data_IF_836132680617
#
_entry.id   IF_836132680617
#
_cell.length_a   1.000
_cell.length_b   1.000
_cell.length_c   1.000
_cell.angle_alpha   90.00
_cell.angle_beta   90.00
_cell.angle_gamma   90.00
#
_symmetry.space_group_name_H-M   'P 1'
#
loop_
_entity.id
_entity.type
_entity.pdbx_description
1 polymer ?
#
# COMPACT_ATOMS: atom_id res chain seq x y z
N UNK A 1 -17.21 8.72 -15.93
CA UNK A 1 -16.52 8.89 -14.91
C UNK A 1 -15.35 9.73 -15.72
N UNK A 2 -14.48 10.84 -14.88
CA UNK A 2 -13.23 11.21 -15.24
C UNK A 2 -12.28 11.40 -14.23
N UNK A 3 -11.02 10.67 -14.59
CA UNK A 3 -9.86 10.94 -14.08
C UNK A 3 -8.70 12.02 -14.00
N UNK A 4 -8.29 12.74 -13.56
CA UNK A 4 -7.87 14.06 -13.43
C UNK A 4 -5.73 13.43 -13.36
N UNK A 5 -5.91 12.83 -12.55
CA UNK A 5 -4.49 11.91 -12.16
C UNK A 5 -4.08 11.10 -11.63
N UNK A 6 -3.03 10.07 -11.62
CA UNK A 6 -3.30 8.95 -10.44
C UNK A 6 -1.74 9.14 -9.92
N UNK A 7 -1.43 9.44 -8.80
CA UNK A 7 -0.24 9.56 -8.19
C UNK A 7 0.40 8.52 -7.40
N UNK A 8 1.24 8.16 -7.87
CA UNK A 8 2.17 6.61 -7.68
C UNK A 8 2.79 6.45 -6.59
N UNK A 9 3.01 7.73 -6.14
CA UNK A 9 4.13 8.44 -4.64
C UNK A 9 2.96 9.61 -3.96
N UNK A 10 2.30 8.37 -3.46
CA UNK A 10 1.05 9.98 -2.58
C UNK A 10 1.76 10.17 -1.35
N UNK A 11 1.04 11.24 -0.58
CA UNK A 11 1.55 11.69 0.60
C UNK A 11 1.06 10.59 1.72
N UNK A 12 2.11 10.71 2.38
CA UNK A 12 2.20 9.31 3.75
C UNK A 12 1.88 9.87 5.20
N UNK A 13 2.05 11.03 5.17
CA UNK A 13 1.44 11.81 6.66
C UNK A 13 0.44 11.74 7.22
N UNK A 14 0.47 11.76 8.43
CA UNK A 14 -1.21 11.72 9.04
C UNK A 14 -2.22 12.83 8.61
N UNK A 15 -1.48 14.44 7.79
CA UNK A 15 -2.44 14.94 7.11
C UNK A 15 -2.80 14.60 5.56
N UNK A 16 -2.12 13.89 5.39
CA UNK A 16 -2.46 13.16 4.07
C UNK A 16 -3.68 12.19 3.65
N UNK A 17 -4.05 12.55 2.04
CA UNK A 17 -5.26 12.00 1.65
C UNK A 17 -5.28 10.49 2.09
N UNK A 18 -3.92 9.75 1.43
CA UNK A 18 -4.54 8.35 1.41
C UNK A 18 -4.48 7.60 3.24
N UNK A 19 -3.50 7.90 3.83
CA UNK A 19 -3.55 7.35 5.57
C UNK A 19 -5.31 8.12 5.85
N UNK A 20 -5.50 9.31 5.69
CA UNK A 20 -7.10 9.86 6.31
C UNK A 20 -8.11 8.85 5.65
N UNK A 21 -8.33 8.65 4.14
CA UNK A 21 -8.96 7.11 3.26
C UNK A 21 -9.00 5.88 4.05
N UNK A 22 -7.69 5.58 4.80
CA UNK A 22 -7.17 4.36 5.18
C UNK A 22 -8.46 4.05 6.34
N UNK A 23 -7.98 5.42 7.23
CA UNK A 23 -8.55 5.35 8.10
C UNK A 23 -10.25 5.35 8.16
N UNK A 24 -10.69 6.45 7.15
CA UNK A 24 -12.21 6.29 7.17
C UNK A 24 -12.77 4.74 7.04
N UNK A 25 -11.83 3.80 5.94
CA UNK A 25 -11.73 2.71 5.95
C UNK A 25 -11.61 1.72 6.87
N UNK A 26 -11.63 2.33 7.91
CA UNK A 26 -11.24 0.90 9.37
C UNK A 26 -9.76 0.86 9.67
N UNK A 27 -9.33 1.61 8.48
CA UNK A 27 -7.42 0.83 8.35
C UNK A 27 -6.85 1.59 9.05
N UNK A 28 -6.02 1.37 10.43
CA UNK A 28 -5.23 1.85 11.16
C UNK A 28 -3.53 2.32 10.39
N UNK A 29 -3.10 3.22 10.46
CA UNK A 29 -1.81 3.61 9.70
C UNK A 29 -0.66 2.84 9.94
N UNK A 30 -0.55 2.02 10.67
CA UNK A 30 0.52 1.03 10.80
C UNK A 30 0.21 -0.39 9.87
N UNK A 31 -1.34 -0.69 10.17
CA UNK A 31 -1.99 -1.31 9.25
C UNK A 31 -1.76 -1.28 8.15
N UNK A 32 -1.86 -0.28 7.48
CA UNK A 32 -1.76 0.33 5.70
C UNK A 32 -0.05 0.22 5.33
N UNK A 33 0.81 0.00 6.44
CA UNK A 33 2.26 0.28 6.49
C UNK A 33 2.51 -1.21 5.75
N UNK A 34 2.06 -2.05 6.76
CA UNK A 34 2.39 -3.53 6.76
C UNK A 34 1.42 -4.03 5.48
N UNK A 35 0.43 -3.63 4.98
CA UNK A 35 -0.03 -4.22 3.67
C UNK A 35 0.81 -3.56 2.37
N UNK A 36 1.35 -2.53 2.88
CA UNK A 36 1.84 -1.94 1.30
C UNK A 36 3.20 -2.88 1.07
N UNK A 37 3.59 -2.99 2.46
CA UNK A 37 5.12 -4.10 2.50
C UNK A 37 4.55 -5.42 1.99
N UNK A 38 4.22 -5.93 2.60
CA UNK A 38 3.66 -6.98 2.44
C UNK A 38 2.89 -6.68 0.74
N UNK A 39 2.78 -6.08 -0.16
CA UNK A 39 2.20 -6.25 -0.93
C UNK A 39 2.99 -5.86 -2.19
N UNK A 40 4.37 -5.63 -1.97
CA UNK A 40 5.69 -4.42 -2.43
C UNK A 40 7.07 -6.45 -2.39
N UNK A 41 6.62 -7.00 -1.08
CA UNK A 41 6.86 -8.26 -0.88
C UNK A 41 6.47 -9.60 -1.85
N UNK A 42 5.10 -9.60 -2.43
CA UNK A 42 4.56 -10.58 -3.43
C UNK A 42 5.14 -10.16 -4.76
N UNK A 43 5.87 -9.06 -5.33
CA UNK A 43 6.33 -8.70 -6.98
C UNK A 43 5.35 -8.19 -7.46
N UNK A 44 5.18 -8.26 -8.97
CA UNK A 44 4.40 -7.57 -9.61
C UNK A 44 3.48 -8.41 -10.11
N UNK A 45 3.90 -9.92 -9.95
CA UNK A 45 3.20 -11.16 -11.14
C UNK A 45 2.62 -12.32 -9.88
N UNK A 46 2.56 -11.65 -8.24
CA UNK A 46 2.10 -12.70 -7.48
C UNK A 46 3.22 -13.62 -6.56
N UNK A 47 4.54 -13.81 -6.99
CA UNK A 47 5.52 -14.62 -6.82
C UNK A 47 5.65 -14.77 -6.00
N UNK A 48 5.63 -15.33 -5.10
CA UNK A 48 6.72 -15.67 -3.33
C UNK A 48 7.92 -15.98 -4.51
N UNK A 49 8.64 -14.82 -3.04
CA UNK A 49 10.30 -14.98 -3.74
C UNK A 49 10.92 -16.91 -3.18
N UNK A 50 11.31 -17.54 -4.05
CA UNK A 50 11.75 -18.49 -3.87
C UNK A 50 12.72 -18.82 -2.31
N UNK A 51 12.16 -19.66 -1.71
CA UNK A 51 12.64 -19.65 -0.14
C UNK A 51 14.22 -20.05 -0.70
N UNK A 52 15.50 -19.53 -0.06
CA UNK A 52 16.59 -19.94 -0.24
C UNK A 52 16.98 -20.96 0.40
N UNK A 53 16.94 -22.70 0.04
CA UNK A 53 17.91 -23.38 0.85
C UNK A 53 16.42 -24.58 0.94
N UNK A 54 15.58 -24.63 0.17
CA UNK A 54 15.39 -26.28 -0.17
C UNK A 54 16.06 -26.93 -0.58
#
# INVERSE_FOLDING_TARGET
FWCLEANSLPGMTATSLVPKAAAAAGIEFAELCERLVLAALRGPDGTQPEQPGA
#
